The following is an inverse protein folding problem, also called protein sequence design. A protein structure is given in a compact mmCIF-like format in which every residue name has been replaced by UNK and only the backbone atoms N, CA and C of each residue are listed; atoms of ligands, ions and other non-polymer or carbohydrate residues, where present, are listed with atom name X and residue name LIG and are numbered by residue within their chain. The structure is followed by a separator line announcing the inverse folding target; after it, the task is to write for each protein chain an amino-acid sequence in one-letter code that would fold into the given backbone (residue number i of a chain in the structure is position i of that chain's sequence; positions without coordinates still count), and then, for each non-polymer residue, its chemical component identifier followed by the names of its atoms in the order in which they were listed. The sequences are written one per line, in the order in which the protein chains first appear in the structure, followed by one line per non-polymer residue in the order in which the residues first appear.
data_IF_353392684741
#
_entry.id   IF_353392684741
#
_cell.length_a   1.000
_cell.length_b   1.000
_cell.length_c   1.000
_cell.angle_alpha   90.00
_cell.angle_beta   90.00
_cell.angle_gamma   90.00
#
_symmetry.space_group_name_H-M   'P 1'
#
loop_
_entity.id
_entity.type
_entity.pdbx_description
1 polymer ?
#
# COMPACT_ATOMS: atom_id res chain seq x y z
N UNK A 1 9.04 0.82 20.01
CA UNK A 1 9.03 1.57 18.50
C UNK A 1 8.26 0.89 17.46
N UNK A 2 6.96 1.21 16.96
CA UNK A 2 6.58 0.35 16.27
C UNK A 2 7.60 -0.62 14.99
N UNK A 3 7.46 -1.57 14.06
CA UNK A 3 8.33 -1.66 13.37
C UNK A 3 8.64 -0.60 12.17
N UNK A 4 9.05 -0.46 11.22
CA UNK A 4 9.30 0.31 9.86
C UNK A 4 7.77 -0.34 9.37
N UNK A 5 7.50 0.48 8.46
CA UNK A 5 5.97 -0.12 8.04
C UNK A 5 6.87 -0.20 6.39
N UNK A 6 6.23 -1.53 5.98
CA UNK A 6 6.69 -2.50 4.97
C UNK A 6 6.01 -1.62 3.13
N UNK A 7 6.83 -0.79 2.90
CA UNK A 7 5.97 -0.03 1.31
C UNK A 7 6.47 -0.65 0.13
N UNK A 8 5.40 -0.99 -0.39
CA UNK A 8 5.17 -1.06 -1.38
C UNK A 8 4.83 0.06 -2.33
N UNK A 9 5.47 0.22 -3.75
CA UNK A 9 5.35 1.13 -4.50
C UNK A 9 4.90 0.68 -6.03
N UNK A 10 4.28 1.32 -6.95
CA UNK A 10 3.39 1.11 -7.92
C UNK A 10 3.55 2.18 -9.15
N UNK A 11 4.37 2.03 -10.07
CA UNK A 11 4.85 3.43 -11.10
C UNK A 11 5.19 2.67 -12.36
N UNK A 12 4.61 3.53 -13.25
CA UNK A 12 4.86 2.90 -14.50
C UNK A 12 6.15 3.17 -14.93
N UNK A 13 6.85 4.68 -14.47
CA UNK A 13 8.21 4.90 -14.81
C UNK A 13 9.13 4.49 -13.56
N UNK A 14 10.14 3.31 -14.14
CA UNK A 14 11.33 2.41 -13.35
C UNK A 14 11.95 3.02 -12.49
N UNK A 15 12.06 4.98 -12.98
CA UNK A 15 13.01 5.52 -12.46
C UNK A 15 12.39 5.98 -11.07
N UNK A 16 11.35 6.45 -11.55
CA UNK A 16 10.22 7.04 -10.08
C UNK A 16 10.63 5.94 -8.26
N UNK A 17 10.98 4.51 -8.61
CA UNK A 17 10.70 3.48 -7.67
C UNK A 17 11.98 3.77 -6.53
N UNK A 18 10.99 3.87 -5.38
CA UNK A 18 11.77 4.43 -4.01
C UNK A 18 12.54 5.89 -4.30
N UNK A 19 12.61 6.67 -4.92
CA UNK A 19 13.18 8.00 -5.31
C UNK A 19 12.82 8.54 -3.93
N UNK A 20 11.82 9.00 -3.58
CA UNK A 20 11.60 9.84 -2.43
C UNK A 20 11.56 9.15 -1.07
N UNK A 21 11.45 7.74 -1.20
CA UNK A 21 11.03 7.00 0.16
C UNK A 21 11.59 5.93 -0.29
N UNK A 22 12.43 4.86 0.54
CA UNK A 22 12.69 3.66 0.73
C UNK A 22 11.45 2.45 0.11
N UNK A 23 11.68 1.78 -0.69
CA UNK A 23 10.35 0.74 -0.92
C UNK A 23 11.20 -0.30 -0.33
N UNK A 24 10.09 -1.21 -0.40
CA UNK A 24 10.85 -2.83 -0.30
C UNK A 24 10.43 -3.71 -1.32
N UNK A 25 9.41 -3.41 -1.67
CA UNK A 25 8.97 -3.99 -3.04
C UNK A 25 8.42 -2.68 -4.21
N UNK A 26 9.30 -2.93 -5.52
CA UNK A 26 8.79 -2.03 -6.34
C UNK A 26 8.28 -2.60 -7.37
N UNK A 27 6.80 -2.39 -8.26
CA UNK A 27 6.32 -3.10 -8.81
C UNK A 27 6.35 -2.19 -10.77
N UNK A 28 6.72 -2.31 -11.45
CA UNK A 28 6.84 -1.19 -12.56
C UNK A 28 5.29 -1.35 -13.63
N UNK A 29 4.67 -1.00 -13.44
CA UNK A 29 3.68 -0.75 -14.83
C UNK A 29 2.53 -0.16 -14.48
N UNK A 30 1.39 -0.31 -15.16
CA UNK A 30 0.21 0.39 -15.12
C UNK A 30 -0.83 -0.38 -14.18
N UNK A 31 -0.65 0.82 -12.70
CA UNK A 31 -1.60 0.52 -11.86
C UNK A 31 -3.07 0.15 -12.00
N UNK A 32 -4.17 0.38 -12.72
CA UNK A 32 -5.07 0.31 -13.73
C UNK A 32 -4.81 -1.07 -14.37
N UNK A 33 -3.65 -1.92 -14.63
CA UNK A 33 -3.92 -3.60 -15.11
C UNK A 33 -3.29 -4.47 -14.05
N UNK A 34 -2.50 -4.07 -12.69
CA UNK A 34 -1.91 -4.26 -12.02
C UNK A 34 -3.05 -5.07 -10.49
N UNK A 35 -3.72 -4.02 -10.11
CA UNK A 35 -4.31 -3.49 -8.98
C UNK A 35 -5.29 -4.86 -8.73
N UNK A 36 -6.35 -5.01 -10.11
CA UNK A 36 -6.89 -6.22 -10.41
C UNK A 36 -6.68 -7.82 -10.11
N UNK A 37 -5.57 -7.56 -10.53
CA UNK A 37 -4.60 -9.35 -10.47
C UNK A 37 -4.28 -9.00 -9.19
N UNK A 38 -3.84 -7.97 -8.25
CA UNK A 38 -3.01 -7.93 -6.73
C UNK A 38 -4.84 -8.42 -6.37
N UNK A 39 -5.51 -7.81 -6.04
CA UNK A 39 -6.86 -7.60 -5.39
C UNK A 39 -7.46 -9.22 -5.73
N UNK A 40 -7.36 -9.79 -6.63
CA UNK A 40 -8.02 -10.95 -6.99
C UNK A 40 -7.54 -12.15 -5.91
N UNK A 41 -6.04 -11.57 -5.49
CA UNK A 41 -5.13 -12.64 -4.91
C UNK A 41 -5.52 -12.49 -3.35
N UNK A 42 -6.09 -11.58 -2.82
CA UNK A 42 -5.58 -11.16 -1.27
C UNK A 42 -7.21 -11.93 -0.75
N UNK A 43 -6.90 -12.16 0.44
CA UNK A 43 -7.94 -12.79 1.10
C UNK A 43 -9.00 -11.72 1.84
N UNK A 44 -9.81 -11.63 2.28
CA UNK A 44 -10.57 -10.55 2.80
C UNK A 44 -10.45 -10.60 4.14
N UNK A 45 -9.96 -9.62 4.69
CA UNK A 45 -9.73 -8.72 5.57
C UNK A 45 -9.79 -7.28 6.22
N UNK A 46 -11.08 -7.53 7.18
CA UNK A 46 -11.35 -6.00 7.55
C UNK A 46 -11.21 -5.56 8.09
N UNK A 47 -9.97 -5.52 9.41
CA UNK A 47 -8.78 -4.34 9.54
C UNK A 47 -9.80 -3.93 10.81
N UNK A 48 -10.98 -4.23 11.37
CA UNK A 48 -11.75 -3.32 12.43
C UNK A 48 -11.54 -3.02 13.47
N UNK A 49 -10.32 -3.33 13.86
CA UNK A 49 -9.44 -2.24 15.40
C UNK A 49 -8.68 -1.26 14.67
N UNK A 50 -8.09 -1.58 13.58
CA UNK A 50 -7.57 -0.41 12.36
C UNK A 50 -8.53 0.78 12.34
N UNK A 51 -9.38 0.59 11.77
CA UNK A 51 -10.86 1.04 11.22
C UNK A 51 -11.44 1.75 12.24
N UNK A 52 -11.54 1.41 13.38
CA UNK A 52 -11.71 1.74 14.76
C UNK A 52 -10.49 2.67 15.14
N UNK A 53 -9.72 2.54 14.55
CA UNK A 53 -8.89 3.77 15.53
C UNK A 53 -8.83 5.12 14.15
N UNK A 54 -9.16 4.36 12.71
CA UNK A 54 -8.96 5.56 12.02
C UNK A 54 -9.85 6.45 12.19
N UNK A 55 -11.24 5.88 12.62
CA UNK A 55 -12.62 6.99 12.90
C UNK A 55 -12.28 7.17 14.23
N UNK A 56 -11.97 7.09 15.46
CA UNK A 56 -11.53 8.14 16.09
C UNK A 56 -10.68 9.19 16.23
N UNK A 57 -9.86 9.17 15.46
CA UNK A 57 -8.76 9.90 14.44
C UNK A 57 -9.62 10.95 13.78
N UNK A 58 -10.43 10.46 13.22
CA UNK A 58 -11.11 11.22 12.57
C UNK A 58 -12.22 12.58 13.18
N UNK A 59 -12.29 11.69 14.03
CA UNK A 59 -13.35 12.45 14.87
C UNK A 59 -13.45 13.92 15.56
N UNK A 60 -12.11 14.52 15.89
CA UNK A 60 -11.60 15.34 16.28
C UNK A 60 -11.13 16.35 15.54
#
# INVERSE_FOLDING_TARGET
MPPAPCRYQIDFEPANIGVQTPVHYGIVGDVGQILPRLTDQLPDNPRANWRTTIEMLRGD
#
